data_IF_024930100333
#
_entry.id   IF_024930100333
#
_cell.length_a   1.000
_cell.length_b   1.000
_cell.length_c   1.000
_cell.angle_alpha   90.00
_cell.angle_beta   90.00
_cell.angle_gamma   90.00
#
_symmetry.space_group_name_H-M   'P 1'
#
loop_
_entity.id
_entity.type
_entity.pdbx_description
1 polymer ?
#
# COMPACT_ATOMS: atom_id res chain seq x y z
N UNK A 1 -13.56 9.16 -15.86
CA UNK A 1 -12.55 8.55 -16.40
C UNK A 1 -13.03 7.50 -17.89
N UNK A 2 -12.50 8.11 -18.91
CA UNK A 2 -12.99 7.60 -20.28
C UNK A 2 -12.60 5.76 -20.04
N UNK A 3 -13.42 4.98 -20.26
CA UNK A 3 -12.79 3.45 -19.87
C UNK A 3 -12.25 3.26 -21.24
N UNK A 4 -10.89 2.66 -21.21
CA UNK A 4 -9.72 2.26 -21.62
C UNK A 4 -10.35 1.34 -22.79
N UNK A 5 -10.03 1.48 -24.04
CA UNK A 5 -10.35 0.24 -25.07
C UNK A 5 -9.77 -0.87 -25.13
N UNK A 6 -10.63 -1.96 -24.81
CA UNK A 6 -9.74 -3.32 -24.17
C UNK A 6 -9.16 -3.92 -24.93
N UNK A 7 -9.32 -3.55 -26.88
CA UNK A 7 -8.75 -4.21 -27.60
C UNK A 7 -7.15 -2.89 -28.18
N UNK A 8 -7.12 -1.55 -27.28
CA UNK A 8 -5.27 -1.01 -27.46
C UNK A 8 -4.52 -1.88 -27.57
N UNK A 9 -3.65 -1.50 -28.61
CA UNK A 9 -2.46 -1.59 -27.86
C UNK A 9 -1.64 -1.35 -26.90
N UNK A 10 -2.38 -0.78 -26.24
CA UNK A 10 -1.38 -0.32 -24.68
C UNK A 10 -2.38 -1.84 -23.49
N UNK A 11 -3.45 -2.41 -23.74
CA UNK A 11 -3.98 -3.09 -23.53
C UNK A 11 -3.51 -4.70 -23.11
N UNK A 12 -3.43 -4.60 -24.45
CA UNK A 12 -2.53 -5.93 -25.11
C UNK A 12 -1.51 -5.78 -24.50
N UNK A 13 -0.71 -5.15 -24.53
CA UNK A 13 0.51 -5.18 -23.82
C UNK A 13 0.24 -5.49 -22.55
N UNK A 14 -0.31 -4.87 -21.79
CA UNK A 14 -0.68 -5.20 -20.35
C UNK A 14 -1.09 -6.68 -19.87
N UNK A 15 -1.68 -7.41 -20.65
CA UNK A 15 -1.93 -8.47 -20.65
C UNK A 15 -1.12 -9.44 -20.95
N UNK A 16 -0.22 -9.09 -21.89
CA UNK A 16 1.04 -9.91 -22.47
C UNK A 16 1.66 -9.36 -21.14
N UNK A 17 1.95 -8.68 -20.60
CA UNK A 17 3.13 -7.85 -19.77
C UNK A 17 2.34 -9.43 -18.22
N UNK A 18 1.08 -9.51 -17.90
CA UNK A 18 0.65 -9.77 -16.94
C UNK A 18 0.79 -11.20 -16.97
N UNK A 19 0.31 -12.29 -18.34
CA UNK A 19 0.17 -13.39 -18.62
C UNK A 19 1.55 -14.02 -18.72
N UNK A 20 2.85 -13.25 -19.21
CA UNK A 20 4.08 -13.69 -20.02
C UNK A 20 4.71 -13.68 -18.57
N UNK A 21 5.14 -12.59 -18.13
CA UNK A 21 6.37 -12.08 -17.16
C UNK A 21 5.83 -11.97 -15.69
N UNK A 22 4.52 -11.43 -15.11
CA UNK A 22 4.30 -11.18 -13.83
C UNK A 22 3.71 -13.13 -12.92
N UNK A 23 2.59 -12.97 -13.50
CA UNK A 23 1.63 -13.94 -13.20
C UNK A 23 2.36 -15.73 -12.80
N UNK A 24 3.40 -15.94 -14.02
CA UNK A 24 3.92 -17.67 -13.82
C UNK A 24 4.86 -17.06 -12.61
N UNK A 25 5.46 -15.85 -12.42
CA UNK A 25 6.78 -15.95 -11.24
C UNK A 25 5.92 -15.46 -10.46
N UNK A 26 4.73 -15.27 -10.05
CA UNK A 26 4.22 -14.70 -8.59
C UNK A 26 4.48 -15.83 -7.05
N UNK A 27 5.09 -16.48 -7.32
CA UNK A 27 5.17 -17.33 -6.51
C UNK A 27 6.81 -18.32 -6.89
N UNK A 28 6.94 -17.72 -7.35
CA UNK A 28 8.77 -17.89 -8.39
C UNK A 28 9.32 -16.38 -7.47
N UNK A 29 10.01 -16.26 -6.55
CA UNK A 29 10.78 -15.43 -5.69
C UNK A 29 11.78 -16.21 -4.97
N UNK A 30 12.82 -15.32 -4.13
CA UNK A 30 13.89 -15.34 -3.40
C UNK A 30 14.10 -17.24 -4.08
N UNK A 31 13.85 -18.02 -2.93
CA UNK A 31 14.66 -19.54 -3.35
C UNK A 31 14.14 -20.23 -4.29
N UNK A 32 12.37 -19.72 -4.08
CA UNK A 32 11.86 -20.51 -5.29
C UNK A 32 12.39 -19.77 -7.00
N UNK A 33 12.82 -18.92 -7.09
CA UNK A 33 13.47 -18.35 -8.52
C UNK A 33 14.15 -19.20 -9.12
N UNK A 34 13.74 -18.96 -10.39
CA UNK A 34 14.28 -19.79 -11.69
C UNK A 34 14.30 -18.63 -12.77
N UNK A 35 15.78 -18.64 -12.98
CA UNK A 35 16.73 -17.74 -13.75
C UNK A 35 16.57 -17.89 -15.35
N UNK A 36 16.63 -19.05 -15.64
CA UNK A 36 16.46 -20.13 -17.11
C UNK A 36 14.80 -19.53 -17.14
N UNK A 37 13.70 -19.84 -16.49
CA UNK A 37 12.49 -19.88 -16.77
C UNK A 37 11.80 -18.35 -17.51
N UNK A 38 12.59 -17.60 -16.19
CA UNK A 38 12.20 -15.93 -16.62
C UNK A 38 13.14 -15.49 -17.97
N UNK A 39 14.28 -15.80 -18.15
CA UNK A 39 14.85 -15.25 -19.47
C UNK A 39 14.03 -15.88 -20.72
N UNK A 40 13.42 -17.11 -20.90
CA UNK A 40 12.38 -17.64 -21.72
C UNK A 40 11.60 -16.99 -21.70
N UNK A 41 10.95 -16.67 -20.41
CA UNK A 41 9.65 -15.83 -20.60
C UNK A 41 9.45 -14.58 -21.15
N UNK A 42 10.91 -14.22 -20.87
CA UNK A 42 11.43 -12.78 -21.70
C UNK A 42 11.31 -13.18 -23.67
N UNK A 43 11.76 -13.67 -24.04
CA UNK A 43 11.67 -14.23 -25.27
C UNK A 43 10.46 -14.71 -25.78
N UNK A 44 9.06 -14.96 -25.55
CA UNK A 44 8.02 -15.24 -25.23
C UNK A 44 7.46 -13.67 -25.55
N UNK A 45 7.78 -13.08 -24.66
CA UNK A 45 7.08 -11.29 -24.45
C UNK A 45 7.75 -11.00 -25.21
N UNK A 46 8.79 -10.22 -26.37
CA UNK A 46 9.67 -10.53 -27.16
C UNK A 46 8.99 -10.07 -28.19
N UNK A 47 8.48 -11.78 -28.54
CA UNK A 47 7.67 -11.91 -29.46
C UNK A 47 6.19 -11.54 -29.77
N UNK A 48 5.50 -11.54 -28.38
CA UNK A 48 4.37 -11.12 -28.75
C UNK A 48 4.23 -9.47 -28.72
N UNK A 49 4.91 -8.95 -28.19
CA UNK A 49 5.15 -7.48 -28.30
C UNK A 49 5.23 -7.25 -29.84
N UNK A 50 6.03 -7.92 -30.42
CA UNK A 50 6.17 -7.82 -31.99
C UNK A 50 4.94 -7.87 -32.79
N UNK A 51 4.08 -9.02 -32.31
CA UNK A 51 3.05 -9.44 -32.97
C UNK A 51 1.83 -8.30 -32.61
N UNK A 52 1.77 -7.77 -31.86
CA UNK A 52 0.80 -6.58 -31.42
C UNK A 52 1.34 -5.49 -32.22
N UNK A 53 2.45 -4.97 -33.18
CA UNK A 53 3.11 -3.79 -33.66
C UNK A 53 3.97 -2.73 -32.84
N UNK A 54 4.23 -3.52 -31.40
CA UNK A 54 4.78 -2.41 -30.67
C UNK A 54 6.50 -2.69 -30.59
N UNK A 55 6.99 -1.23 -31.45
CA UNK A 55 8.50 -1.20 -31.28
C UNK A 55 9.40 -1.32 -30.22
N UNK A 56 8.88 -0.36 -29.18
CA UNK A 56 9.46 -0.76 -27.85
C UNK A 56 8.36 -0.43 -27.11
N UNK A 57 7.96 -1.72 -26.11
CA UNK A 57 7.39 -2.26 -24.80
C UNK A 57 8.06 -1.19 -23.97
N UNK A 58 8.85 -0.48 -23.48
CA UNK A 58 9.21 0.40 -22.65
C UNK A 58 9.19 1.63 -22.52
N UNK A 59 8.56 2.49 -23.78
CA UNK A 59 8.27 3.63 -24.15
C UNK A 59 6.74 3.54 -23.18
N UNK A 60 5.73 2.66 -23.14
CA UNK A 60 4.78 2.51 -22.77
C UNK A 60 4.57 2.24 -20.86
N UNK A 61 5.88 0.98 -20.83
CA UNK A 61 6.04 0.45 -19.96
C UNK A 61 6.10 1.52 -18.79
N UNK A 62 7.22 2.57 -19.28
CA UNK A 62 7.68 3.74 -18.31
C UNK A 62 6.66 4.43 -17.47
N UNK A 63 5.55 4.57 -17.94
CA UNK A 63 4.27 5.33 -17.52
C UNK A 63 4.11 4.56 -16.11
N UNK A 64 4.61 3.13 -15.84
CA UNK A 64 4.21 2.39 -15.22
C UNK A 64 5.64 1.97 -13.79
N UNK A 65 6.70 2.81 -14.49
CA UNK A 65 8.35 2.90 -13.76
C UNK A 65 8.78 1.76 -14.14
N UNK A 66 8.56 0.96 -15.39
CA UNK A 66 8.98 -0.12 -15.70
C UNK A 66 9.90 -0.16 -16.85
N UNK A 67 11.34 -0.11 -17.17
CA UNK A 67 12.75 0.65 -17.56
C UNK A 67 13.27 -0.53 -18.14
N UNK A 68 13.85 -1.87 -17.56
CA UNK A 68 14.36 -2.81 -18.69
C UNK A 68 13.73 -4.14 -18.10
N UNK A 69 13.99 -5.31 -18.61
CA UNK A 69 13.54 -6.49 -17.83
C UNK A 69 14.55 -7.15 -16.77
N UNK A 70 15.66 -6.81 -16.44
CA UNK A 70 16.10 -6.84 -15.34
C UNK A 70 15.37 -6.10 -14.53
N UNK A 71 15.32 -4.52 -14.39
CA UNK A 71 14.30 -4.56 -13.31
C UNK A 71 13.04 -5.04 -12.89
N UNK A 72 12.50 -5.49 -14.14
CA UNK A 72 11.47 -6.99 -14.16
C UNK A 72 11.93 -7.85 -13.23
N UNK A 73 12.61 -8.50 -13.88
CA UNK A 73 13.13 -9.60 -12.83
C UNK A 73 13.73 -9.35 -11.34
N UNK A 74 14.54 -8.18 -11.22
CA UNK A 74 14.72 -7.52 -9.55
C UNK A 74 13.78 -7.82 -8.82
N UNK A 75 12.49 -7.04 -9.23
CA UNK A 75 11.42 -6.50 -8.70
C UNK A 75 10.52 -8.20 -8.94
N UNK A 76 10.42 -9.10 -9.52
CA UNK A 76 9.33 -10.29 -9.61
C UNK A 76 10.53 -11.20 -8.39
N UNK A 77 12.02 -11.56 -8.31
CA UNK A 77 13.22 -12.14 -7.82
C UNK A 77 12.44 -11.46 -6.29
N UNK A 78 12.54 -10.24 -6.14
CA UNK A 78 12.53 -10.04 -4.46
C UNK A 78 11.32 -10.25 -3.89
N UNK A 79 10.28 -10.44 -4.81
CA UNK A 79 8.96 -11.00 -4.38
C UNK A 79 8.02 -9.79 -3.75
N UNK A 80 7.29 -10.04 -2.89
CA UNK A 80 6.12 -9.22 -2.39
C UNK A 80 6.65 -9.21 -1.24
N UNK A 81 6.56 -7.63 -0.80
CA UNK A 81 6.92 -7.31 0.53
C UNK A 81 6.93 -8.59 1.71
N UNK A 82 7.52 -8.33 2.96
CA UNK A 82 7.22 -9.60 3.39
C UNK A 82 5.68 -9.83 4.60
N UNK A 83 5.62 -8.59 5.07
CA UNK A 83 4.03 -8.61 5.12
C UNK A 83 3.02 -8.83 4.18
N UNK A 84 2.93 -8.89 2.90
CA UNK A 84 1.94 -9.42 2.08
C UNK A 84 2.09 -11.41 2.09
N UNK A 85 3.01 -11.33 2.59
CA UNK A 85 3.65 -13.24 2.40
C UNK A 85 2.52 -14.02 3.35
N UNK A 86 1.91 -14.53 2.80
CA UNK A 86 1.39 -15.77 3.50
C UNK A 86 1.90 -16.48 4.84
N UNK A 87 1.58 -16.38 6.20
CA UNK A 87 2.10 -16.77 7.18
C UNK A 87 2.98 -15.79 8.08
N UNK A 88 2.97 -15.18 7.26
CA UNK A 88 3.90 -13.32 8.02
C UNK A 88 3.51 -13.11 9.05
N UNK A 89 4.29 -12.84 10.46
CA UNK A 89 3.74 -12.37 11.30
C UNK A 89 4.65 -10.60 12.05
N UNK A 90 4.03 -9.67 11.94
CA UNK A 90 4.91 -8.57 12.44
C UNK A 90 5.84 -8.64 13.62
N UNK A 91 7.13 -8.26 13.81
CA UNK A 91 7.64 -8.79 14.93
C UNK A 91 7.51 -7.86 15.49
N UNK A 92 6.92 -7.41 15.59
CA UNK A 92 6.46 -5.90 16.47
C UNK A 92 4.85 -6.08 17.21
N UNK A 93 4.50 -7.56 17.63
CA UNK A 93 3.37 -7.81 18.25
C UNK A 93 3.75 -8.21 19.51
N UNK A 94 3.02 -7.40 20.17
CA UNK A 94 3.36 -7.62 21.88
C UNK A 94 4.33 -6.56 22.63
N UNK A 95 5.31 -5.62 21.23
CA UNK A 95 5.54 -4.73 21.59
C UNK A 95 4.83 -3.44 22.20
N UNK A 96 5.24 -2.74 22.96
CA UNK A 96 4.48 -1.29 23.39
C UNK A 96 5.15 -0.49 22.47
N UNK A 97 4.18 -0.17 21.86
CA UNK A 97 3.67 1.45 21.30
C UNK A 97 3.44 2.46 21.53
N UNK A 98 4.07 3.92 21.56
CA UNK A 98 3.07 5.14 21.89
C UNK A 98 2.22 5.42 21.12
N UNK A 99 1.03 5.60 20.64
CA UNK A 99 0.20 5.69 19.33
C UNK A 99 0.07 7.17 19.50
N UNK A 100 0.02 7.92 20.01
CA UNK A 100 0.41 8.81 20.45
C UNK A 100 1.16 10.01 19.67
N UNK A 101 2.60 9.43 19.91
CA UNK A 101 4.31 9.57 19.35
C UNK A 101 4.07 9.16 17.94
N UNK A 102 3.36 8.24 17.79
CA UNK A 102 3.13 8.51 16.31
C UNK A 102 2.68 9.17 15.34
N UNK A 103 1.73 9.75 15.79
CA UNK A 103 1.26 10.77 15.12
C UNK A 103 1.36 12.51 15.42
N UNK A 104 1.95 12.20 16.40
CA UNK A 104 2.29 13.91 17.04
C UNK A 104 2.89 14.66 15.88
N UNK A 105 4.13 14.18 15.19
CA UNK A 105 4.72 14.93 14.43
C UNK A 105 3.39 15.36 13.52
N UNK A 106 2.95 14.91 12.91
CA UNK A 106 1.87 14.39 11.36
C UNK A 106 0.75 15.55 11.69
N UNK A 107 0.64 15.78 10.51
CA UNK A 107 -0.60 16.76 10.06
C UNK A 107 -1.65 16.31 10.43
N UNK A 108 -2.08 16.74 11.01
CA UNK A 108 -3.85 16.04 11.45
C UNK A 108 -5.09 17.48 10.47
N UNK A 109 -5.38 16.36 9.29
CA UNK A 109 -6.29 16.83 7.88
C UNK A 109 -7.85 16.61 8.72
N UNK A 110 -8.45 15.37 8.74
CA UNK A 110 -9.69 15.33 8.83
C UNK A 110 -9.93 14.49 10.30
N UNK A 111 -11.75 14.38 10.62
CA UNK A 111 -12.02 14.12 11.79
C UNK A 111 -11.68 14.52 12.98
N UNK A 112 -11.70 14.08 14.59
CA UNK A 112 -11.53 14.57 15.91
C UNK A 112 -10.40 14.15 16.11
N UNK A 113 -8.94 15.13 16.59
CA UNK A 113 -8.16 15.00 16.99
C UNK A 113 -7.80 13.69 17.94
N UNK A 114 -7.01 12.57 17.50
CA UNK A 114 -6.71 11.66 18.44
C UNK A 114 -5.75 12.33 19.47
N UNK A 115 -5.93 11.43 21.02
CA UNK A 115 -5.66 11.91 22.18
C UNK A 115 -4.89 10.71 22.72
N UNK A 116 -5.33 9.43 22.55
CA UNK A 116 -4.94 8.25 23.14
C UNK A 116 -5.99 7.42 24.21
N UNK A 117 -7.12 8.25 24.62
CA UNK A 117 -7.84 7.23 25.67
C UNK A 117 -8.36 6.27 25.46
N UNK A 118 -8.47 5.78 24.20
CA UNK A 118 -9.53 4.69 24.05
C UNK A 118 -8.57 3.50 24.64
N UNK A 119 -9.27 2.38 24.53
CA UNK A 119 -8.44 0.70 25.11
C UNK A 119 -7.94 0.69 23.88
N UNK A 120 -7.92 0.99 23.01
CA UNK A 120 -7.29 0.39 21.77
C UNK A 120 -7.29 1.05 20.50
N UNK A 121 -6.38 0.84 19.68
CA UNK A 121 -5.92 1.79 18.61
C UNK A 121 -5.56 1.13 17.11
N UNK A 122 -6.53 1.18 16.16
CA UNK A 122 -5.75 0.99 15.14
C UNK A 122 -5.31 1.93 13.88
N UNK A 123 -4.23 1.79 13.51
CA UNK A 123 -3.56 3.08 12.92
C UNK A 123 -3.75 1.89 11.29
N UNK A 124 -4.29 3.30 10.99
CA UNK A 124 -4.79 2.79 9.14
C UNK A 124 -3.67 3.16 8.24
N UNK A 125 -2.47 2.67 7.65
CA UNK A 125 -1.67 3.19 6.87
C UNK A 125 -1.78 3.45 5.41
N UNK A 126 -2.27 4.32 4.91
CA UNK A 126 -2.88 4.50 3.78
C UNK A 126 -2.46 5.16 2.32
N UNK A 127 -2.94 5.68 1.25
CA UNK A 127 -2.54 6.28 0.65
C UNK A 127 -4.39 6.64 -0.67
N UNK A 128 -4.02 7.89 -1.32
CA UNK A 128 -5.58 8.12 -2.57
C UNK A 128 -4.91 7.38 -3.55
N UNK A 129 -4.18 6.99 -4.09
CA UNK A 129 -3.70 6.07 -5.07
C UNK A 129 -4.29 4.21 -4.79
N UNK A 130 -3.99 3.95 -3.31
CA UNK A 130 -4.10 2.63 -2.91
C UNK A 130 -5.45 2.18 -2.85
N UNK A 131 -5.85 1.76 -4.14
CA UNK A 131 -7.35 1.06 -4.49
C UNK A 131 -8.00 0.34 -3.73
N UNK A 132 -7.34 -1.13 -2.65
CA UNK A 132 -8.01 -1.78 -1.72
C UNK A 132 -8.14 -1.10 -0.63
N UNK A 133 -6.90 0.17 -0.37
CA UNK A 133 -7.58 1.00 1.20
C UNK A 133 -8.46 2.28 0.71
N UNK A 134 -8.67 2.73 -0.18
CA UNK A 134 -9.74 3.56 -0.72
C UNK A 134 -11.58 2.66 -0.44
N UNK A 135 -11.42 1.25 -0.84
CA UNK A 135 -12.58 0.33 -0.65
C UNK A 135 -12.68 0.43 0.81
N UNK A 136 -11.65 -0.11 1.75
CA UNK A 136 -11.47 -0.17 3.05
C UNK A 136 -11.97 1.35 3.83
N UNK A 137 -12.00 2.46 3.59
CA UNK A 137 -12.47 3.47 4.28
C UNK A 137 -13.59 3.71 4.52
N UNK A 138 -14.80 3.52 4.22
CA UNK A 138 -16.67 2.97 4.56
C UNK A 138 -16.49 2.36 5.18
N UNK A 139 -15.32 1.03 5.80
CA UNK A 139 -16.10 0.22 6.83
C UNK A 139 -15.17 0.46 7.91
N UNK A 140 -13.78 1.41 7.84
CA UNK A 140 -13.63 1.47 8.87
C UNK A 140 -13.95 3.17 9.64
N UNK A 141 -14.50 3.68 8.62
CA UNK A 141 -15.51 4.92 9.46
C UNK A 141 -16.70 4.39 10.02
N UNK A 142 -17.04 3.14 9.21
CA UNK A 142 -18.54 2.63 10.18
C UNK A 142 -18.16 2.16 11.66
N UNK A 143 -16.35 0.98 11.64
CA UNK A 143 -15.91 0.86 12.46
C UNK A 143 -15.73 1.84 13.81
N UNK A 144 -14.87 3.05 12.96
CA UNK A 144 -14.76 4.07 14.67
C UNK A 144 -15.78 4.88 14.80
N UNK A 145 -17.02 4.79 14.65
CA UNK A 145 -18.53 4.97 14.84
C UNK A 145 -18.82 4.17 15.66
N UNK A 146 -19.47 2.93 15.29
CA UNK A 146 -19.78 2.02 16.27
C UNK A 146 -19.17 1.54 17.63
N UNK A 147 -17.65 1.76 17.52
CA UNK A 147 -16.81 1.53 18.83
C UNK A 147 -16.17 2.37 19.25
N UNK A 148 -16.65 4.20 18.51
CA UNK A 148 -16.32 5.20 19.67
C UNK A 148 -16.32 5.35 21.17
N UNK A 149 -14.91 5.69 21.30
CA UNK A 149 -14.75 5.79 23.21
C UNK A 149 -14.49 4.29 23.54
N UNK A 150 -14.38 3.09 22.63
CA UNK A 150 -13.53 2.32 23.02
C UNK A 150 -12.71 2.01 22.03
N UNK A 151 -12.86 2.12 20.83
CA UNK A 151 -11.53 2.07 19.56
C UNK A 151 -11.44 3.01 19.16
N UNK A 152 -10.14 3.57 18.75
CA UNK A 152 -9.80 4.59 17.74
C UNK A 152 -8.90 4.10 16.43
N UNK A 153 -10.05 4.98 15.39
CA UNK A 153 -8.85 4.33 14.26
C UNK A 153 -8.57 5.54 13.73
N UNK A 154 -7.38 5.76 13.39
CA UNK A 154 -6.64 6.60 13.16
C UNK A 154 -5.74 6.37 11.61
N UNK A 155 -6.09 7.02 10.49
CA UNK A 155 -5.20 7.08 9.34
C UNK A 155 -4.08 7.68 9.38
N UNK A 156 -3.18 7.15 8.99
CA UNK A 156 -1.80 8.17 8.52
C UNK A 156 -1.62 7.78 6.86
N UNK A 157 -1.70 8.89 6.36
CA UNK A 157 -1.99 9.14 5.05
C UNK A 157 -0.25 9.20 4.40
N UNK A 158 -0.02 8.37 3.28
CA UNK A 158 1.37 8.59 2.80
C UNK A 158 1.31 8.53 0.97
N UNK A 159 1.47 9.40 0.41
CA UNK A 159 0.77 9.51 -1.05
C UNK A 159 2.69 8.86 -1.48
N UNK A 160 3.47 9.33 -0.70
CA UNK A 160 5.10 8.64 -1.03
C UNK A 160 5.50 7.08 -0.78
N UNK A 161 4.58 6.11 -0.66
CA UNK A 161 4.72 5.04 0.14
C UNK A 161 5.86 4.16 -0.68
N UNK A 162 5.11 4.58 -2.03
CA UNK A 162 5.65 3.50 -3.36
C UNK A 162 6.06 4.25 -4.33
N UNK A 163 5.54 5.25 -4.62
CA UNK A 163 6.39 6.41 -5.26
C UNK A 163 7.04 7.88 -5.10
N UNK A 164 8.26 7.59 -5.86
CA UNK A 164 9.14 9.14 -5.63
C UNK A 164 8.18 10.14 -6.09
N UNK A 165 7.23 10.84 -5.46
CA UNK A 165 7.05 11.83 -5.85
C UNK A 165 6.55 13.39 -4.55
N UNK A 166 6.90 13.95 -5.39
CA UNK A 166 6.84 15.70 -4.46
C UNK A 166 5.44 15.80 -3.92
N UNK A 167 5.49 16.07 -2.52
CA UNK A 167 4.54 15.55 -1.21
C UNK A 167 3.56 17.12 -1.61
N UNK A 168 2.67 16.83 -2.79
CA UNK A 168 1.18 17.87 -2.74
C UNK A 168 0.20 17.24 -1.79
N UNK A 169 0.10 18.08 -0.76
CA UNK A 169 -0.98 18.28 -0.05
C UNK A 169 -1.85 18.44 -0.17
N UNK A 170 -2.53 19.33 -1.36
CA UNK A 170 -3.70 19.39 -2.37
C UNK A 170 -4.32 18.32 -2.81
N UNK A 171 -3.33 17.02 -3.16
CA UNK A 171 -4.24 15.59 -3.14
C UNK A 171 -5.16 15.14 -2.44
N UNK A 172 -4.59 15.28 -1.11
CA UNK A 172 -5.21 14.34 -0.17
C UNK A 172 -6.09 15.12 0.09
N UNK A 173 -6.10 16.28 0.23
CA UNK A 173 -7.29 17.24 1.02
C UNK A 173 -8.35 17.71 -0.31
N UNK A 174 -8.26 17.60 -1.75
CA UNK A 174 -9.08 17.23 -2.65
C UNK A 174 -9.73 16.16 -2.64
N UNK A 175 -9.20 15.17 -2.42
CA UNK A 175 -9.39 13.34 -2.37
C UNK A 175 -10.48 13.53 -0.72
N UNK A 176 -10.08 13.85 -0.04
CA UNK A 176 -11.17 13.95 1.37
C UNK A 176 -12.24 14.46 1.36
N UNK A 177 -12.01 16.02 0.69
CA UNK A 177 -13.19 16.45 0.14
C UNK A 177 -14.28 15.65 -0.59
N UNK A 178 -13.93 14.97 -1.78
CA UNK A 178 -14.70 14.05 -2.48
C UNK A 178 -15.06 12.73 -2.09
N UNK A 179 -14.34 12.35 -0.86
CA UNK A 179 -14.63 11.14 -0.22
C UNK A 179 -15.32 11.34 1.22
N UNK A 180 -15.91 12.24 1.45
CA UNK A 180 -16.38 13.04 2.83
C UNK A 180 -17.32 12.10 3.80
N UNK A 181 -17.83 11.47 2.75
CA UNK A 181 -18.38 10.05 3.65
C UNK A 181 -18.09 9.40 3.89
N UNK A 182 -16.92 8.73 3.30
CA UNK A 182 -16.08 7.24 3.11
C UNK A 182 -15.23 7.45 4.39
N UNK A 183 -14.90 8.64 4.51
CA UNK A 183 -13.30 8.94 5.33
C UNK A 183 -13.96 9.88 6.94
N UNK A 184 -14.80 9.34 7.22
CA UNK A 184 -15.41 9.97 8.84
C UNK A 184 -14.37 9.93 9.98
N UNK A 185 -13.52 9.42 10.12
CA UNK A 185 -12.76 8.80 10.81
C UNK A 185 -11.06 9.67 10.95
N UNK A 186 -10.15 10.11 11.93
CA UNK A 186 -9.56 10.11 12.27
C UNK A 186 -8.13 10.35 11.65
N UNK A 187 -7.76 11.46 10.58
CA UNK A 187 -6.45 10.90 9.56
C UNK A 187 -5.75 12.24 9.92
N UNK A 188 -4.43 11.70 9.88
CA UNK A 188 -3.20 12.02 9.74
C UNK A 188 -2.38 12.12 8.34
N UNK A 189 -1.30 13.02 7.41
CA UNK A 189 -0.91 13.53 6.50
C UNK A 189 1.07 13.34 7.11
N UNK A 190 1.63 12.16 6.73
CA UNK A 190 3.17 11.96 6.70
C UNK A 190 3.70 12.23 5.48
N UNK A 191 3.85 13.85 5.44
CA UNK A 191 4.64 14.53 4.45
C UNK A 191 5.55 14.83 4.53
N UNK A 192 6.56 15.01 5.96
CA UNK A 192 7.89 14.73 6.07
C UNK A 192 8.67 13.65 6.61
N UNK A 193 9.71 13.82 5.96
CA UNK A 193 10.66 12.63 6.72
C UNK A 193 10.31 11.16 6.75
N UNK A 194 9.23 10.91 6.53
CA UNK A 194 8.69 9.43 6.25
C UNK A 194 8.71 8.18 7.52
N UNK A 195 7.64 9.18 8.58
CA UNK A 195 7.99 8.37 10.03
C UNK A 195 7.34 6.80 9.41
N UNK A 196 6.66 6.83 7.63
CA UNK A 196 6.19 5.33 8.13
C UNK A 196 7.65 4.66 7.06
N UNK A 197 8.83 5.37 6.87
CA UNK A 197 10.31 4.52 6.50
C UNK A 197 11.12 4.54 7.87
N UNK A 198 11.01 5.42 8.64
CA UNK A 198 12.07 5.70 9.48
C UNK A 198 11.56 4.96 10.87
N UNK A 199 10.59 4.68 11.19
CA UNK A 199 9.75 3.88 12.50
C UNK A 199 10.32 2.56 12.56
N UNK A 200 11.80 2.33 11.61
CA UNK A 200 12.43 0.86 11.27
C UNK A 200 11.11 0.33 10.74
N UNK A 201 10.34 0.69 10.09
CA UNK A 201 9.40 -0.07 9.27
C UNK A 201 9.85 0.10 7.67
N UNK A 202 11.19 -0.54 7.51
CA UNK A 202 11.40 -0.87 6.18
C UNK A 202 10.63 -1.88 5.06
N UNK A 203 9.73 -1.21 4.95
CA UNK A 203 8.52 -1.92 3.98
C UNK A 203 8.19 -3.29 4.18
N UNK A 204 7.24 -3.20 5.68
CA UNK A 204 7.11 -4.23 6.27
C UNK A 204 5.65 -4.07 6.21
N UNK A 205 4.63 -3.60 5.23
CA UNK A 205 3.03 -3.30 5.48
C UNK A 205 2.68 -3.69 6.65
N UNK A 206 2.42 -3.09 7.23
CA UNK A 206 1.80 -3.00 8.82
C UNK A 206 0.18 -3.65 8.60
N UNK A 207 -0.23 -4.69 8.20
CA UNK A 207 -1.46 -5.41 8.68
C UNK A 207 -1.23 -5.68 9.47
N UNK A 208 -1.41 -4.33 10.89
CA UNK A 208 -1.58 -4.49 12.25
C UNK A 208 -3.03 -5.25 12.48
N UNK A 209 -3.08 -6.45 12.57
CA UNK A 209 -4.51 -7.43 13.13
C UNK A 209 -4.06 -6.98 14.52
N UNK A 210 -4.90 -6.12 15.05
CA UNK A 210 -5.23 -6.00 16.58
C UNK A 210 -5.30 -7.30 17.42
N UNK A 211 -4.20 -7.13 18.15
CA UNK A 211 -4.09 -8.21 19.31
C UNK A 211 -2.80 -8.15 20.68
N UNK A 212 -3.06 -7.24 21.34
CA UNK A 212 -2.86 -7.43 22.86
C UNK A 212 -3.52 -6.47 23.94
N UNK A 213 -3.99 -7.53 24.47
CA UNK A 213 -4.91 -7.01 25.78
C UNK A 213 -4.55 -5.37 26.13
N UNK A 214 -4.75 -4.93 26.45
CA UNK A 214 -4.49 -3.25 27.83
C UNK A 214 -5.40 -4.33 28.72
N UNK A 215 -4.40 -4.67 29.74
CA UNK A 215 -4.99 -4.85 31.37
C UNK A 215 -5.26 -3.39 31.54
N UNK A 216 -6.38 -3.03 32.05
CA UNK A 216 -6.55 -1.92 32.55
C UNK A 216 -5.61 -1.39 34.01
N UNK A 217 -5.72 -0.21 33.76
CA UNK A 217 -4.51 0.12 35.06
C UNK A 217 -5.10 -0.36 36.30
N UNK A 218 -4.30 -1.05 37.30
CA UNK A 218 -4.84 -1.42 38.77
C UNK A 218 -6.28 -0.30 39.27
N UNK A 219 -7.17 -0.67 39.47
CA UNK A 219 -7.71 0.19 40.77
C UNK A 219 -9.03 1.00 39.76
N UNK A 220 -10.32 0.54 40.19
CA UNK A 220 -11.15 1.26 40.71
C UNK A 220 -12.57 0.40 40.48
N UNK A 221 -13.16 -0.47 41.56
CA UNK A 221 -13.90 -0.67 41.90
C UNK A 221 -14.78 -1.23 40.84
#
# INVERSE_FOLDING_TARGET
>A
MPVADPNSPEERLKTAYSDILSDPFDEKYEDTWEENTYWAAVESFKLKVKEIGIEDPFEILKKFNITSYESIRDRLKAGPPACLRAGWKSPYIGTKVDPVAVVAPLKHVNGPKFIGQERVVVLDFWATWCGPCVRAGPELSELSEKYAGRVAIVGVNNESMFRPRDEDFSVITSFLEEHKKDFRYTIYVDNEEGHARESKCRLKCIKIRVGALFQPKKGLW
#
